data_IF_900959679513
#
_entry.id   IF_900959679513
#
_cell.length_a   1.000
_cell.length_b   1.000
_cell.length_c   1.000
_cell.angle_alpha   90.00
_cell.angle_beta   90.00
_cell.angle_gamma   90.00
#
_symmetry.space_group_name_H-M   'P 1'
#
loop_
_entity.id
_entity.type
_entity.pdbx_description
1 polymer ?
#
# COMPACT_ATOMS: atom_id res chain seq x y z
N UNK A 1 24.68 14.95 24.73
CA UNK A 1 24.16 13.92 24.60
C UNK A 1 23.38 13.92 23.13
N UNK A 2 23.75 13.49 22.38
CA UNK A 2 23.27 13.48 20.84
C UNK A 2 22.75 12.77 20.65
N UNK A 3 21.30 12.93 20.98
CA UNK A 3 20.08 11.43 20.48
C UNK A 3 20.20 11.70 19.06
N UNK A 4 19.61 10.89 18.11
CA UNK A 4 19.82 10.51 16.63
C UNK A 4 18.39 10.29 16.54
N UNK A 5 17.42 11.56 15.89
CA UNK A 5 16.17 11.25 15.52
C UNK A 5 15.68 10.74 13.90
N UNK A 6 15.49 9.53 14.02
CA UNK A 6 15.04 8.36 12.68
C UNK A 6 14.08 8.99 12.34
N UNK A 7 14.18 9.72 11.24
CA UNK A 7 13.17 9.81 10.35
C UNK A 7 12.45 8.63 9.75
N UNK A 8 11.43 8.35 9.74
CA UNK A 8 10.65 7.33 9.53
C UNK A 8 10.46 7.88 7.58
N UNK A 9 11.17 6.90 6.93
CA UNK A 9 10.89 6.88 5.32
C UNK A 9 11.25 5.66 4.88
N UNK A 10 11.01 4.65 4.27
CA UNK A 10 11.69 3.61 4.31
C UNK A 10 12.64 2.91 4.82
N UNK A 11 12.75 1.92 5.42
CA UNK A 11 13.75 1.51 6.49
C UNK A 11 14.51 1.40 5.57
N UNK A 12 15.57 1.90 5.17
CA UNK A 12 16.79 1.67 4.54
C UNK A 12 18.30 2.42 4.94
N UNK A 13 18.43 1.15 6.13
CA UNK A 13 20.12 1.08 6.29
C UNK A 13 20.11 1.82 7.59
N UNK A 14 20.08 1.74 8.59
CA UNK A 14 21.28 2.32 9.47
C UNK A 14 22.70 2.31 9.63
N UNK A 15 23.61 3.35 9.19
CA UNK A 15 25.00 3.07 8.97
C UNK A 15 25.85 2.53 10.24
N UNK A 16 25.86 1.61 9.50
CA UNK A 16 27.36 1.14 11.02
C UNK A 16 28.37 1.02 9.83
N UNK A 17 29.40 1.94 10.73
CA UNK A 17 30.89 2.33 10.23
C UNK A 17 31.34 1.06 10.98
N UNK A 18 31.82 0.18 9.98
CA UNK A 18 32.23 -0.99 9.62
C UNK A 18 33.52 -0.43 8.79
N UNK A 19 34.83 -0.98 9.01
CA UNK A 19 36.16 -0.42 7.84
C UNK A 19 35.04 -1.49 6.68
N UNK A 20 35.12 -1.19 5.60
CA UNK A 20 34.65 -2.23 4.66
C UNK A 20 35.59 -2.92 3.54
N UNK A 21 35.70 -4.25 4.00
CA UNK A 21 36.39 -4.53 2.71
C UNK A 21 35.47 -4.37 1.51
N UNK A 22 35.43 -4.47 0.49
CA UNK A 22 35.01 -4.14 -0.61
C UNK A 22 34.32 -5.03 -0.32
N UNK A 23 32.58 -4.93 -0.46
CA UNK A 23 31.84 -6.46 -0.93
C UNK A 23 31.66 -6.35 -2.41
N UNK A 24 32.51 -7.49 -2.77
CA UNK A 24 32.26 -8.12 -3.97
C UNK A 24 30.60 -8.32 -4.63
N UNK A 25 30.66 -8.63 -5.53
CA UNK A 25 29.07 -9.16 -6.29
C UNK A 25 29.05 -10.54 -5.85
N UNK A 26 27.78 -10.58 -5.53
CA UNK A 26 26.74 -12.02 -5.51
C UNK A 26 27.85 -12.37 -3.91
N UNK A 27 28.21 -11.92 -3.38
CA UNK A 27 28.88 -11.98 -1.97
C UNK A 27 27.19 -12.10 -1.12
N UNK A 28 27.12 -13.11 -0.09
CA UNK A 28 25.87 -13.35 0.73
C UNK A 28 25.61 -12.20 1.82
N UNK A 29 26.91 -11.96 2.09
CA UNK A 29 26.88 -10.87 3.30
C UNK A 29 26.87 -9.16 2.74
N UNK A 30 26.84 -8.86 1.80
CA UNK A 30 26.66 -7.98 1.03
C UNK A 30 24.95 -7.41 0.93
N UNK A 31 24.70 -6.38 1.07
CA UNK A 31 23.32 -5.90 1.02
C UNK A 31 22.67 -6.04 -0.58
N UNK A 32 24.06 -5.69 -0.96
CA UNK A 32 23.42 -5.41 -2.87
C UNK A 32 24.12 -6.94 -3.72
N UNK A 33 22.97 -7.34 -4.63
CA UNK A 33 23.83 -8.06 -5.34
C UNK A 33 25.36 -7.96 -6.19
N UNK A 34 25.15 -6.63 -6.67
CA UNK A 34 26.31 -6.21 -7.14
C UNK A 34 27.31 -5.20 -6.31
N UNK A 35 27.14 -5.98 -5.43
CA UNK A 35 28.38 -5.01 -4.27
C UNK A 35 28.37 -3.84 -4.18
N UNK A 36 29.68 -3.35 -3.52
CA UNK A 36 29.60 -2.06 -3.28
C UNK A 36 30.54 -1.29 -4.36
N UNK A 37 30.82 -1.53 -5.32
CA UNK A 37 31.85 -1.36 -6.42
C UNK A 37 32.95 -0.70 -6.84
N UNK A 38 33.12 -1.32 -5.90
CA UNK A 38 34.72 -1.38 -5.11
C UNK A 38 35.23 0.13 -4.37
N UNK A 39 33.96 -0.37 -3.57
CA UNK A 39 33.67 1.19 -2.63
C UNK A 39 33.26 2.19 -3.04
N UNK A 40 32.57 2.25 -3.73
CA UNK A 40 31.96 3.94 -4.62
C UNK A 40 30.66 3.90 -4.05
N UNK A 41 29.82 2.79 -4.00
CA UNK A 41 28.62 3.31 -3.23
C UNK A 41 28.58 4.05 -1.85
N UNK A 42 29.83 3.77 -0.76
CA UNK A 42 30.36 4.31 0.28
C UNK A 42 30.73 5.85 0.22
N UNK A 43 31.80 6.13 -1.21
CA UNK A 43 32.51 7.13 -1.44
C UNK A 43 30.81 8.29 -1.79
N UNK A 44 30.18 7.70 -2.70
CA UNK A 44 28.82 8.53 -3.11
C UNK A 44 27.80 8.98 -1.65
N UNK A 45 27.59 7.80 -0.76
CA UNK A 45 26.95 8.31 0.29
C UNK A 45 27.31 9.10 0.90
N UNK A 46 28.78 9.29 1.00
CA UNK A 46 29.54 10.35 1.49
C UNK A 46 29.23 11.63 1.53
N UNK A 47 29.05 11.27 -0.44
CA UNK A 47 28.71 12.72 -0.95
C UNK A 47 27.54 13.16 -0.50
N UNK A 48 26.45 12.42 0.10
CA UNK A 48 24.98 12.11 0.23
C UNK A 48 24.63 11.78 -0.57
N UNK A 49 24.80 11.13 -1.84
CA UNK A 49 24.92 10.70 -3.00
C UNK A 49 24.27 8.82 -2.87
N UNK A 50 22.32 8.61 -2.67
CA UNK A 50 22.03 7.22 -2.54
C UNK A 50 21.48 7.04 -3.63
N UNK A 51 22.02 5.81 -4.51
CA UNK A 51 21.32 5.04 -5.15
C UNK A 51 20.77 3.65 -5.03
N UNK A 52 19.62 3.20 -5.84
CA UNK A 52 19.02 1.97 -5.19
C UNK A 52 18.58 1.44 -6.50
N UNK A 53 19.11 0.06 -6.87
CA UNK A 53 17.59 -0.54 -7.70
C UNK A 53 17.55 -2.11 -7.13
N UNK A 54 16.08 -1.89 -7.27
CA UNK A 54 15.37 -3.34 -6.45
C UNK A 54 14.33 -3.79 -8.39
N UNK A 55 14.17 -5.31 -7.27
CA UNK A 55 13.54 -5.63 -8.13
C UNK A 55 12.40 -6.68 -7.22
N UNK A 56 11.44 -6.81 -7.57
CA UNK A 56 10.09 -7.86 -7.05
C UNK A 56 9.45 -8.59 -7.59
N UNK A 57 9.31 -9.46 -7.78
CA UNK A 57 8.29 -9.70 -8.51
C UNK A 57 7.40 -11.25 -7.16
N UNK A 58 5.94 -10.98 -7.94
CA UNK A 58 5.20 -11.92 -7.32
C UNK A 58 4.25 -12.56 -8.10
N UNK A 59 4.18 -14.06 -8.03
CA UNK A 59 3.27 -15.22 -8.74
C UNK A 59 2.36 -15.52 -7.99
N UNK A 60 0.57 -15.83 -8.78
CA UNK A 60 -0.13 -16.34 -7.40
C UNK A 60 -0.48 -17.20 -8.69
N UNK A 61 -1.15 -18.58 -8.25
CA UNK A 61 -2.42 -19.39 -8.71
C UNK A 61 -3.50 -19.85 -7.92
N UNK A 62 -4.31 -19.89 -8.47
CA UNK A 62 -5.66 -20.09 -7.58
C UNK A 62 -6.00 -21.88 -8.01
N UNK A 63 -5.94 -22.35 -6.57
CA UNK A 63 -5.88 -24.30 -6.48
C UNK A 63 -7.25 -24.59 -6.20
N UNK A 64 -7.85 -23.83 -5.97
CA UNK A 64 -9.34 -24.27 -5.72
C UNK A 64 -10.32 -23.03 -5.59
N UNK A 65 -11.51 -23.24 -6.02
CA UNK A 65 -12.58 -22.34 -5.63
C UNK A 65 -12.13 -21.01 -6.50
N UNK A 66 -12.96 -20.28 -6.24
CA UNK A 66 -13.24 -18.97 -6.91
C UNK A 66 -14.84 -18.95 -8.23
N UNK A 67 -14.75 -17.76 -8.55
CA UNK A 67 -16.17 -17.87 -9.87
C UNK A 67 -16.02 -18.95 -11.25
N UNK A 68 -14.67 -19.06 -11.68
CA UNK A 68 -14.77 -19.49 -12.44
C UNK A 68 -14.26 -21.32 -12.63
N UNK A 69 -13.67 -21.09 -11.43
CA UNK A 69 -13.30 -22.70 -10.38
C UNK A 69 -11.85 -23.14 -11.66
N UNK A 70 -11.16 -22.28 -12.21
CA UNK A 70 -10.29 -22.77 -13.27
C UNK A 70 -8.95 -22.09 -12.49
N UNK A 71 -8.07 -23.25 -12.83
CA UNK A 71 -6.87 -22.62 -11.89
C UNK A 71 -5.98 -22.00 -13.39
N UNK A 72 -5.63 -20.71 -12.96
CA UNK A 72 -4.58 -20.00 -13.65
C UNK A 72 -3.18 -19.44 -12.80
N UNK A 73 -1.87 -19.31 -13.37
CA UNK A 73 -1.17 -18.58 -13.59
C UNK A 73 -0.93 -16.99 -13.46
N UNK A 74 -1.05 -16.19 -12.85
CA UNK A 74 -0.65 -14.80 -13.04
C UNK A 74 0.53 -14.22 -12.52
N UNK A 75 1.30 -13.27 -12.78
CA UNK A 75 2.74 -12.41 -12.35
C UNK A 75 2.76 -11.30 -12.21
N UNK A 76 3.34 -10.44 -11.29
CA UNK A 76 3.73 -8.84 -11.31
C UNK A 76 4.70 -8.53 -11.31
N UNK A 77 5.16 -8.04 -11.61
CA UNK A 77 6.74 -7.68 -11.29
C UNK A 77 7.32 -6.37 -11.81
N UNK A 78 7.90 -5.60 -10.62
CA UNK A 78 7.91 -4.52 -10.66
C UNK A 78 9.57 -4.10 -10.28
N UNK A 79 10.72 -3.26 -11.23
CA UNK A 79 11.65 -2.62 -11.11
C UNK A 79 11.35 -1.28 -10.58
N UNK A 80 12.43 -0.73 -9.40
CA UNK A 80 12.31 0.21 -8.28
C UNK A 80 13.95 0.88 -8.68
N UNK A 81 14.21 2.34 -9.14
CA UNK A 81 15.46 2.92 -9.48
C UNK A 81 15.34 3.89 -8.42
N UNK A 82 15.59 4.00 -7.71
CA UNK A 82 15.75 5.36 -6.89
C UNK A 82 16.91 5.82 -6.46
N UNK A 83 17.12 7.52 -6.87
CA UNK A 83 17.88 8.31 -6.35
C UNK A 83 17.50 9.31 -5.35
N UNK A 84 18.82 9.85 -4.39
CA UNK A 84 17.93 10.61 -2.97
C UNK A 84 19.50 11.27 -3.04
N UNK A 85 19.64 12.84 -2.24
CA UNK A 85 20.78 13.25 -2.68
C UNK A 85 20.68 14.26 -1.46
N UNK A 86 21.16 14.06 -0.16
CA UNK A 86 20.89 14.65 0.45
C UNK A 86 21.90 16.20 1.09
N UNK A 87 21.37 17.01 0.74
CA UNK A 87 21.66 18.45 -0.04
C UNK A 87 22.97 19.14 1.81
N UNK A 88 22.69 18.34 2.89
CA UNK A 88 23.45 18.93 3.87
C UNK A 88 25.16 18.34 3.78
N UNK A 89 25.31 17.35 3.21
CA UNK A 89 26.82 16.77 2.52
C UNK A 89 27.33 17.87 1.98
N UNK A 90 26.94 18.43 0.94
CA UNK A 90 28.06 19.23 -0.39
C UNK A 90 27.48 20.81 -0.08
N UNK A 91 26.26 21.06 0.37
CA UNK A 91 25.38 22.13 0.45
C UNK A 91 25.41 22.64 1.72
N UNK A 92 25.33 21.86 2.30
CA UNK A 92 25.14 22.97 4.04
C UNK A 92 23.34 23.01 4.17
N UNK A 93 22.79 22.67 3.11
CA UNK A 93 21.14 23.09 3.18
C UNK A 93 20.79 21.57 3.90
N UNK A 94 19.78 21.62 5.01
CA UNK A 94 19.26 20.79 5.52
C UNK A 94 17.97 20.28 4.73
N UNK A 95 18.46 19.30 3.74
CA UNK A 95 16.94 19.25 2.43
C UNK A 95 17.58 18.04 1.75
N UNK A 96 16.61 17.24 1.35
CA UNK A 96 16.69 15.96 0.52
C UNK A 96 15.80 16.83 -0.80
N UNK A 97 16.64 16.21 -2.22
CA UNK A 97 16.45 15.73 -3.52
C UNK A 97 15.63 14.20 -3.52
N UNK A 98 14.80 13.56 -4.10
CA UNK A 98 14.09 12.15 -4.11
C UNK A 98 14.24 12.47 -5.46
N UNK A 99 14.47 11.11 -6.50
CA UNK A 99 13.98 10.63 -7.30
C UNK A 99 13.23 9.11 -7.82
N UNK A 100 12.33 8.44 -7.48
CA UNK A 100 12.20 7.22 -7.96
C UNK A 100 11.27 6.98 -9.02
N UNK A 101 11.60 6.60 -9.89
CA UNK A 101 11.30 5.74 -11.12
C UNK A 101 10.96 4.55 -10.92
N UNK A 102 9.85 3.74 -11.31
CA UNK A 102 9.09 2.43 -11.18
C UNK A 102 8.90 2.02 -12.82
N UNK A 103 8.97 0.69 -12.76
CA UNK A 103 8.73 0.14 -13.97
C UNK A 103 8.13 -1.32 -13.39
N UNK A 104 6.87 -1.42 -13.84
CA UNK A 104 5.96 -2.20 -13.66
C UNK A 104 5.35 -2.99 -14.67
N UNK A 105 5.36 -4.88 -14.64
CA UNK A 105 5.14 -5.59 -15.46
C UNK A 105 3.97 -6.43 -15.09
N UNK A 106 2.66 -6.60 -15.30
CA UNK A 106 1.71 -7.62 -15.16
C UNK A 106 0.64 -7.97 -16.32
N UNK A 107 0.15 -9.19 -16.07
CA UNK A 107 -0.40 -9.45 -17.42
C UNK A 107 -2.36 -9.08 -17.02
N UNK A 108 -2.35 -10.12 -15.88
CA UNK A 108 -4.11 -10.11 -15.65
C UNK A 108 -4.23 -10.32 -13.78
N UNK A 109 -4.98 -10.31 -13.23
CA UNK A 109 -4.76 -10.28 -12.10
C UNK A 109 -5.89 -11.83 -12.02
N UNK A 110 -6.04 -12.37 -11.02
CA UNK A 110 -6.97 -13.69 -10.75
C UNK A 110 -8.28 -13.09 -10.60
N UNK A 111 -7.97 -12.54 -9.19
CA UNK A 111 -8.81 -11.42 -8.59
C UNK A 111 -10.11 -10.92 -10.12
N UNK A 112 -9.61 -10.90 -11.47
CA UNK A 112 -10.60 -10.48 -12.35
C UNK A 112 -10.63 -11.48 -13.29
N UNK A 113 -10.04 -12.70 -13.03
CA UNK A 113 -10.19 -13.70 -14.25
C UNK A 113 -10.99 -15.01 -14.01
N UNK A 114 -10.21 -14.97 -12.25
CA UNK A 114 -10.84 -16.41 -11.88
C UNK A 114 -11.78 -16.42 -10.37
N UNK A 115 -10.85 -15.64 -9.49
CA UNK A 115 -11.43 -15.29 -8.34
C UNK A 115 -12.49 -14.63 -8.37
N UNK A 116 -12.76 -13.36 -8.30
CA UNK A 116 -13.92 -12.99 -8.66
C UNK A 116 -15.01 -12.55 -9.69
N UNK A 117 -15.80 -12.75 -9.12
CA UNK A 117 -17.51 -12.63 -10.30
C UNK A 117 -17.21 -11.16 -10.73
N UNK A 118 -16.96 -11.54 -12.62
CA UNK A 118 -16.58 -10.27 -13.20
C UNK A 118 -17.67 -8.89 -13.38
N UNK A 119 -19.19 -9.70 -13.51
CA UNK A 119 -20.06 -9.12 -13.12
C UNK A 119 -20.72 -7.60 -11.95
N UNK A 120 -19.51 -8.17 -10.75
CA UNK A 120 -19.27 -7.40 -9.57
C UNK A 120 -19.01 -6.02 -10.28
N UNK A 121 -18.09 -5.94 -10.89
CA UNK A 121 -17.51 -4.73 -11.57
C UNK A 121 -16.04 -4.82 -11.11
N UNK A 122 -15.21 -3.89 -11.52
CA UNK A 122 -13.75 -3.15 -10.43
C UNK A 122 -14.01 -2.54 -9.10
N UNK A 123 -14.32 -3.63 -8.30
CA UNK A 123 -15.11 -3.65 -6.78
C UNK A 123 -13.16 -3.37 -6.30
N UNK A 124 -12.41 -2.55 -6.06
CA UNK A 124 -11.44 -1.65 -6.36
C UNK A 124 -10.56 -2.90 -5.04
N UNK A 125 -9.19 -3.10 -5.17
CA UNK A 125 -8.91 -4.07 -3.95
C UNK A 125 -9.55 -5.01 -3.17
N UNK A 126 -10.56 -5.64 -3.38
CA UNK A 126 -10.76 -7.10 -2.97
C UNK A 126 -10.24 -8.12 -3.76
N UNK A 127 -9.42 -9.21 -3.01
CA UNK A 127 -8.83 -10.38 -3.73
C UNK A 127 -7.68 -10.03 -3.92
N UNK A 128 -7.02 -9.18 -3.95
CA UNK A 128 -5.51 -9.13 -4.38
C UNK A 128 -4.51 -9.73 -4.43
N UNK A 129 -4.43 -10.88 -4.78
CA UNK A 129 -2.93 -11.77 -4.67
C UNK A 129 -1.92 -11.63 -5.18
N UNK A 130 -2.10 -10.35 -6.08
CA UNK A 130 -0.78 -9.54 -6.62
C UNK A 130 -0.99 -8.40 -7.00
N UNK A 131 0.02 -7.42 -7.12
CA UNK A 131 -0.59 -5.77 -7.06
C UNK A 131 -0.55 -5.69 -8.43
N UNK A 132 -1.66 -4.67 -9.06
CA UNK A 132 -1.70 -4.16 -9.76
C UNK A 132 -1.04 -3.27 -10.64
N UNK A 133 -1.99 -2.40 -11.73
CA UNK A 133 -1.69 -0.97 -11.81
C UNK A 133 -0.86 -1.21 -13.76
N UNK A 134 -0.95 -2.51 -13.96
CA UNK A 134 -0.31 -2.56 -15.70
C UNK A 134 0.75 -2.36 -15.94
N UNK A 135 0.85 -2.74 -17.28
CA UNK A 135 2.80 -2.54 -17.41
C UNK A 135 2.41 -1.49 -17.94
N UNK A 136 3.67 -0.54 -17.22
CA UNK A 136 4.16 0.79 -17.24
C UNK A 136 5.10 1.17 -16.28
N UNK A 137 6.07 2.46 -16.92
CA UNK A 137 7.15 3.63 -16.46
C UNK A 137 6.62 4.41 -16.34
N UNK A 138 6.64 4.87 -14.44
CA UNK A 138 6.05 5.95 -13.92
C UNK A 138 7.08 6.48 -13.41
N UNK A 139 7.00 8.14 -13.21
CA UNK A 139 7.34 8.47 -12.53
C UNK A 139 6.67 8.69 -10.67
N UNK A 140 7.30 7.79 -10.05
CA UNK A 140 7.10 7.49 -8.53
C UNK A 140 7.22 8.25 -7.77
N UNK A 141 8.87 9.23 -7.66
CA UNK A 141 8.56 10.49 -7.05
C UNK A 141 9.64 11.39 -7.54
N UNK A 142 9.15 12.81 -7.20
CA UNK A 142 10.33 13.76 -7.82
C UNK A 142 10.02 14.51 -6.78
N UNK A 143 10.64 14.66 -5.78
CA UNK A 143 10.74 15.47 -4.58
C UNK A 143 12.13 15.96 -4.41
N UNK A 144 11.40 17.68 -3.46
CA UNK A 144 12.12 18.46 -2.58
C UNK A 144 11.80 18.46 -1.24
N UNK A 145 12.26 18.36 -0.26
CA UNK A 145 12.32 17.97 1.07
C UNK A 145 13.07 19.38 1.78
N UNK A 146 12.97 20.06 2.51
CA UNK A 146 13.61 21.13 3.42
C UNK A 146 13.08 20.47 5.00
N UNK A 147 14.17 20.35 5.70
CA UNK A 147 13.85 20.29 7.59
C UNK A 147 14.40 21.50 8.07
N UNK A 148 13.59 22.08 9.12
CA UNK A 148 13.90 23.05 9.97
C UNK A 148 13.84 22.85 11.35
N UNK A 149 14.43 23.73 12.18
CA UNK A 149 14.49 23.41 13.68
C UNK A 149 14.89 22.01 14.18
N UNK A 150 16.14 22.11 13.36
CA UNK A 150 16.69 20.29 13.84
C UNK A 150 16.03 18.98 13.83
N UNK A 151 15.00 19.50 12.87
CA UNK A 151 14.32 18.23 12.01
C UNK A 151 12.46 18.29 12.81
N UNK A 152 12.40 19.01 13.64
CA UNK A 152 10.90 19.45 14.42
C UNK A 152 10.23 19.64 13.14
N UNK A 153 10.49 20.29 11.82
CA UNK A 153 9.39 20.01 10.94
C UNK A 153 9.74 20.33 9.59
N UNK A 154 9.11 19.48 8.83
CA UNK A 154 9.35 18.92 7.67
C UNK A 154 9.28 19.53 6.62
N UNK A 155 8.72 20.35 5.53
CA UNK A 155 8.27 20.27 4.62
C UNK A 155 8.65 19.33 2.80
N UNK A 156 7.65 18.96 2.31
CA UNK A 156 8.04 18.14 1.55
C UNK A 156 7.31 18.58 0.08
N UNK A 157 7.67 18.75 -0.97
CA UNK A 157 7.06 19.37 -2.12
C UNK A 157 7.06 18.70 -3.78
N UNK A 158 6.43 18.21 -4.42
CA UNK A 158 6.36 17.68 -5.39
C UNK A 158 5.57 16.45 -6.20
N UNK A 159 5.95 15.58 -7.00
CA UNK A 159 5.36 14.39 -7.54
C UNK A 159 5.70 13.47 -6.14
N UNK A 160 4.69 12.73 -5.46
CA UNK A 160 4.36 11.97 -4.48
C UNK A 160 3.09 10.79 -4.39
N UNK A 161 3.26 9.94 -3.78
CA UNK A 161 1.81 9.06 -3.55
C UNK A 161 1.76 9.20 -1.80
N UNK A 162 0.13 9.77 -1.76
CA UNK A 162 -0.11 9.80 -0.66
C UNK A 162 -0.11 8.42 0.61
N UNK A 163 -0.21 7.36 0.02
CA UNK A 163 0.69 6.36 0.42
C UNK A 163 1.53 6.12 1.49
N UNK A 164 2.68 6.26 0.69
CA UNK A 164 4.05 7.00 1.66
C UNK A 164 3.95 7.87 2.70
N UNK A 165 3.25 8.64 2.72
CA UNK A 165 2.98 9.68 3.56
C UNK A 165 2.14 9.14 4.82
N UNK A 166 1.19 8.89 4.29
CA UNK A 166 -0.27 8.76 4.98
C UNK A 166 -0.59 7.22 5.63
N UNK A 167 0.03 6.79 4.97
CA UNK A 167 0.28 5.06 5.45
C UNK A 167 1.59 4.80 6.08
N UNK A 168 2.59 5.38 7.17
CA UNK A 168 3.68 5.15 7.52
C UNK A 168 3.81 3.42 8.24
N UNK A 169 3.45 2.34 6.99
CA UNK A 169 3.90 1.24 8.15
C UNK A 169 4.41 0.29 6.66
N UNK A 170 4.93 -0.90 7.11
CA UNK A 170 5.64 -1.47 5.54
C UNK A 170 4.75 -2.31 5.36
N UNK A 171 4.35 -3.02 4.26
CA UNK A 171 3.77 -4.68 3.94
C UNK A 171 4.42 -5.32 3.66
N UNK A 172 4.55 -6.14 4.54
CA UNK A 172 5.11 -7.76 4.74
C UNK A 172 4.04 -9.07 3.34
N UNK A 173 3.02 -8.93 3.50
CA UNK A 173 2.06 -9.44 3.01
C UNK A 173 2.23 -9.27 1.03
N UNK A 174 1.87 -10.10 0.82
CA UNK A 174 1.91 -10.33 -1.08
C UNK A 174 0.25 -9.92 -0.83
N UNK A 175 -0.54 -10.45 -0.43
CA UNK A 175 -1.93 -9.79 -0.44
C UNK A 175 -1.97 -8.63 0.09
N UNK A 176 -2.32 -7.41 -0.74
CA UNK A 176 -2.03 -6.28 -0.41
C UNK A 176 -3.12 -5.42 0.50
N UNK A 177 -4.37 -6.32 0.78
CA UNK A 177 -5.53 -6.27 1.60
C UNK A 177 -4.51 -6.53 3.25
N UNK A 178 -4.31 -7.54 3.20
CA UNK A 178 -3.39 -7.60 4.32
C UNK A 178 -2.41 -6.93 4.57
N UNK A 179 -2.18 -5.95 4.17
CA UNK A 179 -0.79 -5.08 4.62
C UNK A 179 -1.32 -3.95 5.78
N UNK A 180 -2.88 -3.97 5.87
CA UNK A 180 -3.33 -2.60 6.75
C UNK A 180 -4.67 -2.05 6.10
N UNK A 181 -5.28 -2.23 5.97
CA UNK A 181 -6.23 -1.55 4.99
C UNK A 181 -5.70 -0.25 4.60
N UNK A 182 -5.70 -0.08 3.61
CA UNK A 182 -5.24 1.43 2.86
C UNK A 182 -6.37 1.96 2.83
N UNK A 183 -5.89 3.45 2.82
CA UNK A 183 -7.04 4.09 2.37
C UNK A 183 -7.64 4.73 1.36
N UNK A 184 -7.15 3.45 0.27
CA UNK A 184 -7.11 3.46 -1.08
C UNK A 184 -8.42 2.56 -1.79
N UNK A 185 -8.82 1.74 -0.55
CA UNK A 185 -10.55 1.23 -1.09
C UNK A 185 -11.75 2.63 -1.62
N UNK A 186 -11.07 3.70 -0.85
CA UNK A 186 -12.12 4.82 -1.33
C UNK A 186 -12.13 4.92 -2.71
N UNK A 187 -11.46 4.86 -3.30
CA UNK A 187 -11.10 5.03 -5.16
C UNK A 187 -10.87 6.66 -5.39
N UNK A 188 -10.21 7.06 -4.10
CA UNK A 188 -9.73 8.21 -4.19
C UNK A 188 -8.46 8.95 -4.19
N UNK A 189 -7.89 7.60 -3.52
CA UNK A 189 -6.24 7.85 -2.81
C UNK A 189 -5.59 7.17 -3.88
N UNK A 190 -4.74 7.25 -4.31
CA UNK A 190 -3.49 6.94 -5.41
C UNK A 190 -2.65 6.48 -4.37
N UNK A 191 -2.69 5.03 -4.82
CA UNK A 191 -1.83 4.22 -3.86
C UNK A 191 -0.50 4.72 -4.93
N UNK A 192 0.67 3.53 -4.15
CA UNK A 192 1.83 3.17 -5.21
C UNK A 192 2.07 2.53 -6.33
N UNK A 193 2.38 2.91 -7.67
CA UNK A 193 3.06 4.24 -7.98
C UNK A 193 2.77 4.79 -8.41
N UNK A 194 1.31 5.10 -8.67
CA UNK A 194 0.68 6.58 -8.94
C UNK A 194 1.17 7.98 -7.95
N UNK A 195 2.06 8.67 -8.70
CA UNK A 195 2.05 10.13 -7.44
C UNK A 195 1.31 11.59 -8.67
N UNK A 196 1.30 12.40 -7.54
CA UNK A 196 0.31 13.23 -7.95
C UNK A 196 1.55 14.66 -7.82
N UNK A 197 1.04 15.79 -7.92
CA UNK A 197 1.47 16.89 -7.37
C UNK A 197 0.99 17.01 -6.08
N UNK A 198 1.72 17.59 -4.53
CA UNK A 198 1.73 17.49 -3.43
C UNK A 198 2.63 18.41 -2.46
N UNK A 199 2.21 18.89 -1.55
CA UNK A 199 2.95 19.40 -0.69
C UNK A 199 2.48 18.67 0.72
N UNK A 200 3.61 18.59 1.56
CA UNK A 200 3.33 17.46 2.66
C UNK A 200 3.76 18.57 4.12
N UNK A 201 3.76 18.46 5.06
CA UNK A 201 4.23 18.72 6.14
C UNK A 201 3.99 18.27 7.31
N UNK A 202 5.50 17.57 8.05
CA UNK A 202 5.51 16.65 9.15
C UNK A 202 6.05 17.59 10.20
N UNK A 203 5.09 17.79 11.13
CA UNK A 203 5.54 18.60 12.63
C UNK A 203 6.02 17.51 13.85
N UNK A 204 7.52 17.21 14.24
CA UNK A 204 7.48 15.97 15.42
C UNK A 204 7.21 17.24 16.71
N UNK A 205 6.09 16.98 17.36
CA UNK A 205 5.79 17.51 18.82
C UNK A 205 6.92 17.58 19.73
N UNK A 206 7.42 15.91 19.60
CA UNK A 206 7.90 15.68 20.48
C UNK A 206 8.95 14.49 20.37
N UNK A 207 9.68 13.62 20.58
CA UNK A 207 10.86 12.06 19.42
C UNK A 207 9.58 11.48 19.27
N UNK A 208 8.90 11.24 19.88
CA UNK A 208 7.31 10.27 19.15
C UNK A 208 6.24 10.52 18.92
N UNK A 209 5.42 11.51 19.23
CA UNK A 209 4.60 12.25 18.51
C UNK A 209 4.65 13.38 17.46
N UNK A 210 3.80 12.65 16.65
CA UNK A 210 4.19 13.94 14.83
C UNK A 210 2.58 13.87 14.56
N UNK A 211 2.43 14.93 13.80
CA UNK A 211 1.20 15.37 13.04
C UNK A 211 1.88 15.49 11.09
N UNK A 212 1.07 14.67 10.58
CA UNK A 212 1.14 14.97 8.81
C UNK A 212 0.13 16.02 8.73
N UNK A 213 0.42 17.50 7.46
CA UNK A 213 -1.15 17.05 6.95
C UNK A 213 0.05 17.81 5.34
N UNK A 214 -1.00 16.89 4.49
CA UNK A 214 -1.01 17.09 2.74
C UNK A 214 -1.85 17.85 2.48
N UNK A 215 -1.64 18.24 1.46
CA UNK A 215 -2.59 18.36 0.05
C UNK A 215 -1.92 17.50 -1.21
N UNK A 216 -2.60 17.23 -2.04
CA UNK A 216 -2.59 16.29 -3.05
C UNK A 216 -3.42 16.86 -4.15
N UNK A 217 -2.89 16.64 -5.46
CA UNK A 217 -3.12 17.06 -6.36
C UNK A 217 -4.40 16.13 -6.85
N UNK A 218 -5.81 16.17 -6.88
CA UNK A 218 -6.59 14.78 -7.77
C UNK A 218 -6.89 14.96 -9.33
N UNK A 219 -6.44 14.61 -9.87
CA UNK A 219 -6.02 14.15 -10.83
C UNK A 219 -6.06 12.90 -11.57
N UNK A 220 -7.41 12.15 -12.17
CA UNK A 220 -7.72 10.74 -12.50
C UNK A 220 -6.83 10.22 -14.08
N UNK A 221 -6.07 11.49 -14.67
CA UNK A 221 -5.30 11.23 -16.12
C UNK A 221 -3.98 10.73 -15.28
N UNK A 222 -3.92 10.90 -14.38
CA UNK A 222 -2.54 10.17 -13.35
C UNK A 222 -1.91 8.80 -13.89
N UNK A 223 -3.34 7.95 -13.74
CA UNK A 223 -3.56 6.33 -13.42
C UNK A 223 -3.22 6.26 -15.00
N UNK A 224 -3.54 6.88 -16.14
CA UNK A 224 -3.30 6.14 -17.28
C UNK A 224 -1.43 6.37 -17.76
N UNK A 225 -1.53 5.42 -18.31
CA UNK A 225 -0.02 5.04 -19.03
C UNK A 225 0.90 5.93 -19.87
N UNK A 226 -0.07 6.89 -20.62
CA UNK A 226 0.51 7.82 -21.46
C UNK A 226 0.81 9.13 -20.16
N UNK A 227 -0.03 9.47 -19.06
CA UNK A 227 0.43 10.41 -18.51
C UNK A 227 1.61 9.89 -17.17
N UNK A 228 1.90 8.89 -17.84
CA UNK A 228 2.92 7.73 -16.20
C UNK A 228 4.12 8.55 -15.75
N UNK A 229 4.55 9.74 -16.75
CA UNK A 229 5.47 10.10 -16.21
C UNK A 229 5.30 11.65 -16.50
N UNK A 230 4.05 11.93 -16.58
CA UNK A 230 4.18 13.26 -16.92
C UNK A 230 4.30 14.15 -15.77
N UNK A 231 5.13 15.57 -16.25
CA UNK A 231 4.70 16.43 -15.25
C UNK A 231 3.60 17.60 -15.24
N UNK A 232 2.78 17.56 -16.27
CA UNK A 232 1.42 18.58 -16.65
C UNK A 232 0.35 17.97 -15.24
N UNK A 233 -0.20 19.25 -14.63
CA UNK A 233 -1.63 19.03 -13.71
C UNK A 233 -2.62 19.09 -14.37
N UNK A 234 -2.63 19.03 -15.93
CA UNK A 234 -3.95 19.01 -17.17
C UNK A 234 -4.86 18.06 -16.36
N UNK A 235 -6.06 18.26 -16.05
CA UNK A 235 -6.91 17.07 -16.00
C UNK A 235 -7.30 17.02 -14.63
N UNK A 236 -6.59 18.03 -13.66
CA UNK A 236 -6.56 18.09 -12.52
C UNK A 236 -8.46 18.60 -11.96
N UNK A 237 -8.99 17.61 -11.20
CA UNK A 237 -10.45 18.10 -11.25
C UNK A 237 -10.68 18.69 -9.22
N UNK A 238 -9.60 18.73 -8.63
CA UNK A 238 -9.58 19.17 -7.45
C UNK A 238 -8.05 18.11 -6.56
N UNK A 239 -9.08 18.62 -5.25
CA UNK A 239 -7.34 18.10 -4.08
C UNK A 239 -8.04 17.26 -3.25
N UNK A 240 -6.63 16.63 -2.48
CA UNK A 240 -7.21 15.62 -0.98
C UNK A 240 -6.58 16.10 -0.17
N UNK A 241 -6.93 16.41 1.00
CA UNK A 241 -6.44 17.12 2.22
C UNK A 241 -6.35 16.06 3.25
N UNK A 242 -5.25 15.25 3.05
CA UNK A 242 -4.73 14.35 4.30
C UNK A 242 -4.41 15.58 6.13
N UNK A 243 -4.79 14.30 7.30
CA UNK A 243 -4.23 14.35 8.11
C UNK A 243 -3.70 13.16 8.58
N UNK A 244 -3.28 13.27 9.66
CA UNK A 244 -2.31 11.90 10.06
C UNK A 244 -1.48 12.16 11.94
N UNK A 245 -2.11 11.89 12.82
CA UNK A 245 -1.57 11.59 14.51
C UNK A 245 -0.95 10.51 14.85
N UNK A 246 0.83 10.58 14.53
CA UNK A 246 1.12 8.98 14.90
C UNK A 246 1.99 9.42 15.97
N UNK A 247 2.27 8.13 16.58
CA UNK A 247 3.30 7.96 17.90
C UNK A 247 3.72 6.84 17.92
N UNK A 248 5.11 6.88 18.47
CA UNK A 248 6.06 6.23 18.04
C UNK A 248 7.10 5.69 19.33
N UNK A 249 6.29 5.28 20.32
CA UNK A 249 6.85 4.72 22.05
C UNK A 249 7.49 3.74 21.62
N UNK A 250 8.59 3.32 22.65
CA UNK A 250 9.42 2.59 23.07
C UNK A 250 8.81 2.32 24.63
N UNK A 251 8.45 0.90 24.66
CA UNK A 251 7.64 0.54 25.50
C UNK A 251 8.56 -0.69 26.89
N UNK A 252 8.51 -0.55 28.32
CA UNK A 252 8.86 -1.53 28.79
C UNK A 252 10.51 -1.20 29.08
N UNK A 253 11.39 -2.07 30.16
CA UNK A 253 12.45 -1.86 30.06
C UNK A 253 13.41 -2.39 28.84
N UNK A 254 12.68 -3.32 27.83
CA UNK A 254 13.66 -3.62 26.61
C UNK A 254 13.26 -2.81 25.72
N UNK A 255 12.84 -1.52 25.85
CA UNK A 255 11.72 -0.88 24.68
C UNK A 255 11.56 -1.68 23.61
N UNK A 256 10.51 -2.12 23.58
CA UNK A 256 9.76 -2.60 22.54
C UNK A 256 9.34 -1.52 21.66
N UNK A 257 9.20 -1.41 20.56
CA UNK A 257 9.12 -0.69 19.54
C UNK A 257 7.49 -0.76 19.50
N UNK A 258 6.59 0.51 19.42
CA UNK A 258 5.23 0.82 18.64
C UNK A 258 5.07 1.85 17.51
N UNK A 259 4.60 1.38 16.72
CA UNK A 259 3.82 2.75 15.88
C UNK A 259 2.31 2.61 15.48
N UNK A 260 1.61 3.80 16.35
CA UNK A 260 0.26 3.71 16.19
C UNK A 260 -0.16 5.48 15.40
N UNK A 261 -0.62 5.38 14.76
CA UNK A 261 -1.34 6.22 14.09
C UNK A 261 -3.03 6.09 13.60
N UNK A 262 -3.57 7.46 13.44
CA UNK A 262 -4.94 7.74 13.22
C UNK A 262 -4.91 8.46 12.09
N UNK A 263 -5.47 8.40 10.85
CA UNK A 263 -5.87 9.49 10.06
C UNK A 263 -7.31 9.78 9.19
N UNK A 264 -7.27 10.96 8.45
CA UNK A 264 -8.62 10.96 8.19
C UNK A 264 -8.48 12.13 6.68
N UNK A 265 -8.53 12.12 5.49
CA UNK A 265 -8.96 13.17 4.28
C UNK A 265 -10.44 13.31 4.22
N UNK A 266 -10.50 15.00 3.81
CA UNK A 266 -11.54 15.15 2.77
C UNK A 266 -10.89 15.28 0.85
N UNK A 267 -11.85 15.30 0.65
CA UNK A 267 -11.92 15.27 -1.17
C UNK A 267 -13.04 16.46 -1.26
N UNK A 268 -12.51 17.57 -1.87
CA UNK A 268 -13.45 18.28 -2.81
C UNK A 268 -13.96 18.31 -3.81
N UNK A 269 -13.39 16.89 -4.51
CA UNK A 269 -13.84 16.44 -6.00
C UNK A 269 -15.21 15.93 -5.49
N UNK A 270 -16.34 15.74 -7.01
CA UNK A 270 -17.88 15.47 -6.72
C UNK A 270 -17.38 14.42 -7.46
N UNK A 271 -18.62 13.37 -6.57
CA UNK A 271 -18.42 11.76 -6.80
C UNK A 271 -20.04 11.66 -7.40
N UNK A 272 -20.35 10.70 -7.55
CA UNK A 272 -21.47 9.76 -8.09
C UNK A 272 -21.60 9.44 -6.66
N UNK A 273 -23.07 9.55 -6.19
CA UNK A 273 -23.68 8.80 -5.03
C UNK A 273 -23.55 6.99 -5.42
N UNK A 274 -23.43 6.16 -4.52
CA UNK A 274 -23.60 5.08 -5.04
C UNK A 274 -24.80 4.30 -5.09
N UNK A 275 -25.88 4.64 -4.79
CA UNK A 275 -27.16 4.04 -4.93
C UNK A 275 -28.60 5.80 -5.31
N UNK A 276 -28.20 6.62 -4.54
CA UNK A 276 -28.95 7.77 -4.88
C UNK A 276 -29.29 8.53 -6.24
N UNK A 277 -30.06 8.68 -6.81
CA UNK A 277 -30.62 9.06 -8.17
C UNK A 277 -30.85 10.31 -8.45
N UNK A 278 -30.45 11.30 -9.74
CA UNK A 278 -30.18 12.37 -9.59
C UNK A 278 -31.55 12.66 -9.55
N UNK A 279 -32.80 12.24 -9.91
CA UNK A 279 -34.33 12.26 -10.66
C UNK A 279 -35.11 12.18 -8.96
N UNK A 280 -34.49 11.81 -7.68
CA UNK A 280 -34.72 11.16 -6.27
C UNK A 280 -34.91 10.01 -6.47
N UNK A 281 -35.08 9.45 -5.15
CA UNK A 281 -34.94 7.88 -4.83
C UNK A 281 -33.65 6.53 -5.20
N UNK A 282 -33.73 6.01 -5.30
CA UNK A 282 -32.77 4.77 -6.04
C UNK A 282 -32.23 5.06 -7.30
N UNK A 283 -31.24 4.94 -8.02
CA UNK A 283 -30.68 5.61 -8.95
C UNK A 283 -31.60 3.93 -10.27
N UNK A 284 -31.92 2.59 -9.37
CA UNK A 284 -32.30 2.02 -10.45
C UNK A 284 -33.75 1.98 -11.00
N UNK A 285 -34.33 2.58 -9.79
CA UNK A 285 -36.04 3.15 -10.63
C UNK A 285 -36.15 4.28 -11.46
N UNK A 286 -34.68 5.29 -11.69
CA UNK A 286 -34.72 5.98 -13.04
C UNK A 286 -33.48 5.99 -13.77
N UNK A 287 -33.06 4.35 -14.04
CA UNK A 287 -31.45 4.73 -14.36
C UNK A 287 -31.13 6.44 -15.73
N UNK A 288 -31.82 5.98 -16.35
CA UNK A 288 -31.43 7.06 -17.26
C UNK A 288 -31.57 8.56 -16.69
N UNK A 289 -31.36 9.01 -15.72
CA UNK A 289 -31.21 10.20 -15.14
C UNK A 289 -29.90 10.61 -14.45
N UNK A 290 -29.02 9.04 -14.09
CA UNK A 290 -27.78 8.86 -13.60
C UNK A 290 -27.88 8.75 -12.34
N UNK A 291 -26.88 8.81 -11.48
CA UNK A 291 -26.67 9.09 -10.07
C UNK A 291 -26.55 10.72 -9.36
N UNK A 292 -27.36 10.83 -8.23
CA UNK A 292 -27.04 12.03 -7.84
C UNK A 292 -25.66 12.38 -7.54
N UNK A 293 -25.19 13.34 -7.61
CA UNK A 293 -23.66 13.89 -8.00
C UNK A 293 -23.71 14.50 -5.99
N UNK A 294 -22.37 13.92 -5.42
CA UNK A 294 -22.43 14.09 -4.14
C UNK A 294 -21.33 15.28 -4.10
N UNK A 295 -20.64 16.61 -3.39
CA UNK A 295 -19.34 17.11 -3.12
C UNK A 295 -18.52 16.71 -2.55
N UNK A 296 -17.48 16.49 -2.85
CA UNK A 296 -16.33 16.05 -2.40
C UNK A 296 -16.51 14.47 -1.65
N UNK A 297 -15.33 13.83 -0.58
CA UNK A 297 -15.04 12.40 -0.43
C UNK A 297 -14.40 12.49 0.97
N UNK A 298 -14.64 12.03 1.87
CA UNK A 298 -14.32 11.69 3.31
C UNK A 298 -13.72 10.10 3.82
N UNK A 299 -12.74 10.18 4.48
CA UNK A 299 -12.62 8.78 5.07
C UNK A 299 -11.87 8.69 6.93
N UNK A 300 -11.75 7.66 7.09
CA UNK A 300 -10.86 7.53 8.44
C UNK A 300 -9.98 6.68 8.23
N UNK A 301 -9.26 6.63 8.99
CA UNK A 301 -8.60 4.74 9.06
C UNK A 301 -7.68 5.26 10.44
N UNK A 302 -7.27 4.21 10.69
CA UNK A 302 -6.31 3.58 11.99
C UNK A 302 -5.04 2.33 11.93
N UNK A 303 -4.18 2.61 12.13
CA UNK A 303 -3.49 1.05 12.22
C UNK A 303 -2.17 1.41 13.46
N UNK A 304 -2.11 0.06 14.30
CA UNK A 304 -1.62 -0.01 15.67
C UNK A 304 -0.72 -1.18 15.52
N UNK A 305 0.68 -0.87 15.52
CA UNK A 305 1.48 -1.80 15.69
C UNK A 305 2.06 -2.30 16.96
N UNK A 306 2.51 -3.14 17.42
CA UNK A 306 3.47 -3.18 18.41
C UNK A 306 4.11 -4.39 18.53
N UNK A 307 5.86 -4.11 18.90
CA UNK A 307 6.28 -5.47 19.37
C UNK A 307 6.21 -5.78 20.45
N UNK A 308 6.03 -7.17 20.65
CA UNK A 308 5.83 -7.99 21.78
C UNK A 308 6.93 -8.72 22.28
N UNK A 309 7.92 -9.26 21.66
CA UNK A 309 8.85 -9.60 22.21
C UNK A 309 10.00 -9.52 21.27
N UNK A 310 11.13 -9.95 21.70
CA UNK A 310 12.48 -9.84 20.75
C UNK A 310 13.50 -8.56 22.00
N UNK A 311 14.80 -8.13 21.11
CA UNK A 311 15.68 -7.25 22.41
C UNK A 311 15.30 -5.82 22.30
N UNK A 312 14.23 -5.92 21.30
CA UNK A 312 13.71 -4.36 21.45
C UNK A 312 14.38 -3.25 20.75
N UNK A 313 14.19 -1.57 21.60
CA UNK A 313 15.29 -0.66 20.60
C UNK A 313 14.83 -0.85 19.22
N UNK A 314 15.64 -1.18 18.39
CA UNK A 314 15.99 -0.61 16.38
C UNK A 314 15.97 -2.23 16.52
N UNK A 315 15.76 -3.11 17.07
CA UNK A 315 15.85 -4.54 16.09
C UNK A 315 14.20 -4.56 16.07
N UNK A 316 14.33 -5.20 14.82
CA UNK A 316 13.47 -5.64 14.37
C UNK A 316 13.30 -7.51 14.70
N UNK A 317 13.79 -7.84 15.40
CA UNK A 317 13.81 -9.26 15.98
C UNK A 317 12.74 -9.96 17.26
N UNK A 318 11.43 -10.58 16.95
CA UNK A 318 11.00 -11.13 17.66
C UNK A 318 9.38 -11.03 17.37
N UNK A 319 8.78 -11.30 17.89
CA UNK A 319 6.89 -11.37 17.51
C UNK A 319 6.35 -9.72 17.40
N UNK A 320 5.84 -9.43 16.56
CA UNK A 320 5.18 -8.18 16.34
C UNK A 320 3.66 -8.61 16.18
N UNK A 321 2.66 -7.64 16.69
CA UNK A 321 1.12 -7.31 16.53
C UNK A 321 0.73 -6.36 15.39
N UNK A 322 -0.45 -6.34 14.64
CA UNK A 322 -1.38 -5.20 14.13
C UNK A 322 -2.67 -5.39 14.22
N UNK A 323 -3.06 -4.42 14.47
CA UNK A 323 -4.32 -4.28 13.97
C UNK A 323 -4.57 -2.93 13.41
N UNK A 324 -5.91 -2.67 12.32
CA UNK A 324 -5.95 -1.73 11.53
C UNK A 324 -7.52 -1.62 11.25
N UNK A 325 -7.89 -0.15 11.02
CA UNK A 325 -9.52 0.02 10.60
C UNK A 325 -9.65 0.72 9.81
N UNK A 326 -10.26 1.13 8.86
CA UNK A 326 -10.59 2.11 8.24
C UNK A 326 -12.55 2.36 7.70
N UNK A 327 -13.02 3.28 7.77
CA UNK A 327 -14.31 3.98 7.37
C UNK A 327 -14.39 4.43 6.22
N UNK A 328 -15.23 4.25 4.98
CA UNK A 328 -15.22 5.58 4.15
C UNK A 328 -16.89 6.01 4.17
N UNK A 329 -16.90 7.01 3.67
CA UNK A 329 -18.41 8.02 3.78
C UNK A 329 -19.41 6.94 2.93
N UNK A 330 -20.29 6.92 3.40
CA UNK A 330 -21.48 6.08 2.65
C UNK A 330 -22.04 6.42 1.59
N UNK A 331 -21.97 7.62 1.11
CA UNK A 331 -22.92 8.21 0.20
C UNK A 331 -22.13 8.11 -1.39
N UNK A 332 -20.84 7.81 -1.43
CA UNK A 332 -19.66 7.77 -2.68
C UNK A 332 -18.59 6.78 -2.40
N UNK A 333 -19.02 5.83 -1.75
CA UNK A 333 -18.00 5.06 -1.19
C UNK A 333 -18.26 3.31 -1.22
N UNK A 334 -18.05 2.70 -2.38
CA UNK A 334 -19.00 1.52 -2.48
C UNK A 334 -18.28 0.55 -1.57
N UNK A 335 -16.92 0.27 -0.79
CA UNK A 335 -16.61 -0.20 -0.11
C UNK A 335 -16.32 0.74 1.62
N UNK A 336 -17.31 0.38 2.10
CA UNK A 336 -17.85 1.56 3.62
C UNK A 336 -17.02 1.28 4.55
N UNK A 337 -16.54 -0.06 4.82
CA UNK A 337 -15.29 -0.18 5.97
C UNK A 337 -14.56 -1.39 6.15
N UNK A 338 -13.45 -1.30 6.14
CA UNK A 338 -12.75 -2.28 6.43
C UNK A 338 -11.97 -2.57 8.01
N UNK A 339 -10.98 -3.91 8.23
CA UNK A 339 -10.81 -3.90 9.37
C UNK A 339 -9.68 -5.30 9.61
N UNK A 340 -8.54 -5.38 10.45
CA UNK A 340 -7.72 -6.25 10.10
C UNK A 340 -7.11 -6.22 11.42
N UNK A 341 -6.19 -7.67 11.33
CA UNK A 341 -5.27 -8.11 12.49
C UNK A 341 -4.51 -9.07 11.80
N UNK A 342 -2.92 -9.04 12.42
CA UNK A 342 -1.66 -9.79 11.74
C UNK A 342 -1.21 -9.77 13.22
N UNK A 343 0.00 -10.85 12.98
CA UNK A 343 0.81 -11.26 13.10
C UNK A 343 2.25 -11.12 12.29
N UNK A 344 3.38 -11.22 12.63
CA UNK A 344 4.96 -11.26 12.28
C UNK A 344 5.69 -11.81 13.13
N UNK A 345 6.77 -12.73 12.55
CA UNK A 345 7.99 -12.80 13.98
C UNK A 345 9.20 -12.87 13.07
N UNK A 346 9.73 -11.90 13.60
CA UNK A 346 11.63 -12.34 12.81
C UNK A 346 12.19 -13.16 13.83
N UNK A 347 13.14 -13.64 12.98
CA UNK A 347 13.89 -14.65 13.75
C UNK A 347 13.27 -15.94 14.31
N UNK A 348 12.37 -16.14 14.00
CA UNK A 348 11.95 -17.37 14.57
C UNK A 348 12.72 -18.33 14.76
N UNK A 349 13.91 -18.84 14.25
CA UNK A 349 14.73 -19.83 14.51
C UNK A 349 16.32 -19.58 14.84
N UNK A 350 16.82 -19.34 15.68
CA UNK A 350 17.93 -18.96 16.42
C UNK A 350 19.17 -18.89 15.01
N UNK A 351 19.26 -19.87 14.32
CA UNK A 351 19.81 -20.41 13.01
C UNK A 351 19.76 -19.18 12.01
N UNK A 352 18.13 -18.87 12.07
CA UNK A 352 17.55 -18.12 10.72
C UNK A 352 16.89 -16.82 11.20
N UNK A 353 17.87 -15.22 11.71
CA UNK A 353 17.69 -14.70 12.39
C UNK A 353 17.20 -13.57 11.49
N UNK A 354 17.19 -13.78 10.03
CA UNK A 354 16.62 -12.50 9.35
C UNK A 354 15.64 -13.18 8.64
N UNK A 355 14.91 -14.55 8.77
CA UNK A 355 13.68 -15.07 8.11
C UNK A 355 12.62 -14.55 8.98
N UNK A 356 11.23 -14.49 8.43
CA UNK A 356 9.96 -13.82 8.81
C UNK A 356 9.00 -15.20 8.37
N UNK A 357 8.25 -15.07 10.02
CA UNK A 357 6.79 -15.82 9.63
C UNK A 357 5.61 -14.63 9.43
N UNK A 358 4.51 -14.87 8.74
CA UNK A 358 3.43 -13.73 9.46
C UNK A 358 1.83 -14.38 8.51
N UNK A 359 1.36 -14.20 9.42
CA UNK A 359 -0.18 -14.15 9.60
C UNK A 359 -1.35 -13.24 9.52
N UNK A 360 -1.88 -12.90 8.34
CA UNK A 360 -2.49 -11.93 8.63
C UNK A 360 -4.59 -12.23 8.47
N UNK A 361 -5.56 -11.47 8.90
CA UNK A 361 -6.64 -11.53 8.03
C UNK A 361 -7.18 -10.49 8.36
N UNK A 362 -8.33 -9.74 6.96
CA UNK A 362 -8.35 -8.34 7.04
C UNK A 362 -9.95 -9.01 6.22
N UNK A 363 -10.90 -8.11 7.04
CA UNK A 363 -12.61 -8.19 6.38
C UNK A 363 -12.80 -7.02 5.91
N UNK A 364 -13.63 -6.36 4.86
CA UNK A 364 -13.77 -5.35 3.96
C UNK A 364 -15.22 -5.71 3.93
N UNK A 365 -15.85 -4.34 4.42
CA UNK A 365 -17.36 -4.44 3.92
C UNK A 365 -17.85 -3.65 3.10
N UNK A 366 -18.73 -4.31 2.00
CA UNK A 366 -19.43 -3.34 1.04
C UNK A 366 -20.40 -2.51 1.58
N UNK A 367 -20.79 -1.62 0.54
CA UNK A 367 -22.05 -0.60 1.14
C UNK A 367 -23.26 -1.15 0.68
N UNK A 368 -23.65 -1.15 1.68
CA UNK A 368 -25.34 -1.70 2.08
C UNK A 368 -26.13 -0.79 0.90
N UNK A 369 -25.82 0.54 1.04
CA UNK A 369 -26.89 1.02 -0.01
C UNK A 369 -26.65 0.85 -1.63
N UNK A 370 -25.22 0.69 -2.10
CA UNK A 370 -24.88 0.45 -3.47
C UNK A 370 -25.38 -1.33 -3.74
N UNK A 371 -25.39 -2.55 -2.42
CA UNK A 371 -26.33 -3.76 -2.89
C UNK A 371 -27.37 -2.93 -3.26
N UNK A 372 -28.07 -2.62 -2.58
CA UNK A 372 -29.45 -2.80 -2.20
C UNK A 372 -30.07 -1.64 -3.85
N UNK A 373 -28.84 -0.84 -4.34
CA UNK A 373 -29.78 -0.30 -5.51
C UNK A 373 -29.43 -1.13 -6.76
N UNK A 374 -28.61 -2.62 -6.62
CA UNK A 374 -28.23 -3.38 -7.32
C UNK A 374 -29.47 -4.54 -7.33
N UNK A 375 -29.97 -5.02 -6.31
CA UNK A 375 -30.99 -5.88 -5.69
C UNK A 375 -32.38 -5.13 -6.54
N UNK A 376 -32.32 -4.01 -6.26
CA UNK A 376 -33.76 -2.96 -6.85
C UNK A 376 -33.54 -3.03 -8.56
N UNK A 377 -32.24 -3.09 -8.85
CA UNK A 377 -32.20 -3.24 -10.37
C UNK A 377 -32.47 -4.54 -11.09
N UNK A 378 -32.17 -5.57 -10.17
CA UNK A 378 -32.44 -7.20 -10.30
C UNK A 378 -34.02 -7.34 -10.75
N UNK A 379 -34.38 -6.55 -9.70
CA UNK A 379 -35.83 -6.65 -9.48
C UNK A 379 -36.87 -6.09 -10.37
N UNK A 380 -36.57 -4.99 -10.70
CA UNK A 380 -36.90 -4.45 -11.42
C UNK A 380 -37.08 -5.03 -13.35
N UNK A 381 -35.56 -5.67 -13.40
CA UNK A 381 -35.31 -6.44 -14.69
C UNK A 381 -35.92 -7.54 -14.94
N UNK A 382 -36.81 -8.01 -13.86
CA UNK A 382 -37.18 -9.59 -13.46
C UNK A 382 -35.98 -10.63 -13.51
N UNK A 383 -34.89 -10.05 -13.10
CA UNK A 383 -33.89 -11.34 -13.15
C UNK A 383 -33.32 -11.38 -11.43
N UNK A 384 -34.03 -12.82 -10.75
CA UNK A 384 -33.68 -12.85 -10.08
C UNK A 384 -32.71 -14.37 -9.33
N UNK A 385 -32.48 -15.26 -10.41
CA UNK A 385 -31.74 -16.10 -10.51
C UNK A 385 -29.98 -15.52 -10.47
N UNK A 386 -28.96 -15.89 -9.98
CA UNK A 386 -27.73 -15.84 -10.07
C UNK A 386 -27.09 -15.94 -11.27
N UNK A 387 -27.16 -17.12 -11.53
CA UNK A 387 -26.67 -17.93 -13.26
C UNK A 387 -27.04 -16.98 -14.38
N UNK A 388 -28.29 -16.61 -14.33
CA UNK A 388 -28.56 -15.40 -15.19
C UNK A 388 -27.20 -13.97 -15.35
N UNK A 389 -26.83 -14.15 -16.77
CA UNK A 389 -25.49 -13.63 -17.27
C UNK A 389 -25.94 -12.22 -16.95
N UNK A 390 -27.33 -11.64 -16.85
CA UNK A 390 -27.78 -10.20 -16.26
C UNK A 390 -28.05 -9.61 -14.69
N UNK A 391 -27.89 -10.73 -14.17
CA UNK A 391 -28.07 -10.58 -13.00
C UNK A 391 -26.61 -9.95 -11.80
N UNK A 392 -26.54 -9.07 -11.38
CA UNK A 392 -26.20 -8.07 -10.90
C UNK A 392 -25.73 -8.51 -9.48
N UNK A 393 -24.49 -9.03 -8.99
CA UNK A 393 -24.10 -9.74 -7.67
C UNK A 393 -24.29 -8.69 -6.41
N UNK A 394 -24.67 -9.36 -5.29
CA UNK A 394 -24.82 -8.29 -4.38
C UNK A 394 -24.09 -8.63 -3.43
N UNK A 395 -22.89 -7.82 -3.22
CA UNK A 395 -21.92 -7.91 -2.51
C UNK A 395 -22.73 -7.48 -0.93
N UNK A 396 -21.57 -8.50 -0.07
CA UNK A 396 -21.75 -7.67 1.48
C UNK A 396 -20.20 -8.27 2.16
N UNK A 397 -19.31 -8.85 2.22
CA UNK A 397 -18.53 -8.63 3.26
C UNK A 397 -17.48 -9.84 2.77
N UNK A 398 -15.93 -9.50 2.38
CA UNK A 398 -15.08 -10.21 1.85
C UNK A 398 -14.42 -10.21 2.86
N UNK A 399 -13.13 -11.46 3.21
CA UNK A 399 -12.37 -11.74 4.20
C UNK A 399 -11.25 -12.59 3.15
N UNK A 400 -9.85 -11.78 3.68
CA UNK A 400 -8.58 -12.50 3.18
C UNK A 400 -7.70 -12.57 4.31
N UNK A 401 -7.61 -13.73 4.05
CA UNK A 401 -5.72 -14.38 4.99
C UNK A 401 -5.19 -14.77 4.51
N UNK A 402 -3.75 -14.35 4.77
CA UNK A 402 -2.33 -15.03 4.62
C UNK A 402 -1.95 -15.41 5.50
N UNK A 403 -1.03 -16.80 4.82
CA UNK A 403 0.08 -16.92 5.70
C UNK A 403 1.23 -16.77 5.05
N UNK A 404 2.55 -16.51 5.83
CA UNK A 404 3.52 -16.83 4.49
C UNK A 404 5.00 -16.98 5.65
N UNK A 405 5.89 -17.63 5.16
CA UNK A 405 7.16 -17.85 5.10
C UNK A 405 8.37 -16.96 4.67
N UNK A 406 8.83 -16.12 4.73
CA UNK A 406 10.02 -15.27 4.24
C UNK A 406 11.19 -16.11 4.91
N UNK A 407 11.87 -16.35 3.62
CA UNK A 407 13.54 -17.19 3.47
C UNK A 407 14.51 -15.95 2.94
N UNK A 408 15.13 -15.95 3.73
CA UNK A 408 16.23 -14.84 3.99
C UNK A 408 17.20 -15.82 3.40
N UNK A 409 17.66 -15.87 1.76
CA UNK A 409 18.31 -16.22 1.26
C UNK A 409 20.55 -15.98 1.28
N UNK A 410 19.85 -14.79 1.08
CA UNK A 410 21.26 -13.46 1.14
C UNK A 410 21.04 -11.84 2.01
N UNK A 411 21.72 -11.52 1.81
CA UNK A 411 21.54 -9.93 2.37
C UNK A 411 20.64 -8.91 1.18
N UNK A 412 20.62 -9.50 0.19
CA UNK A 412 19.90 -9.08 -0.99
C UNK A 412 19.01 -9.74 -1.83
N UNK A 413 18.92 -11.11 -1.08
CA UNK A 413 17.24 -11.94 -1.88
C UNK A 413 16.87 -12.86 -0.96
N UNK A 414 15.48 -12.49 -0.86
CA UNK A 414 14.30 -13.40 -0.16
C UNK A 414 13.79 -13.47 -0.95
N UNK A 415 13.19 -15.02 -0.43
CA UNK A 415 12.15 -16.48 -1.05
C UNK A 415 11.00 -16.03 -0.28
N UNK A 416 9.43 -15.67 -0.73
CA UNK A 416 8.54 -15.56 0.45
C UNK A 416 7.18 -16.63 0.07
N UNK A 417 7.69 -17.51 -0.21
CA UNK A 417 5.84 -18.83 -0.33
C UNK A 417 4.96 -18.51 0.61
N UNK A 418 3.55 -18.01 -0.01
CA UNK A 418 2.59 -17.48 0.92
C UNK A 418 1.43 -18.78 0.66
N UNK A 419 0.32 -18.64 1.30
CA UNK A 419 -0.86 -19.50 0.66
C UNK A 419 -2.20 -17.99 1.37
N UNK A 420 -2.80 -17.52 -0.05
CA UNK A 420 -4.06 -16.92 0.77
C UNK A 420 -5.52 -17.71 0.64
N UNK A 421 -6.23 -16.98 1.47
CA UNK A 421 -7.56 -17.74 1.53
C UNK A 421 -8.05 -16.77 1.56
N UNK A 422 -9.69 -16.96 0.55
CA UNK A 422 -10.73 -15.93 0.67
C UNK A 422 -11.81 -16.49 0.31
N UNK A 423 -12.76 -15.87 1.85
CA UNK A 423 -14.53 -16.09 1.72
C UNK A 423 -14.74 -15.05 1.29
N UNK A 424 -16.26 -15.40 0.25
CA UNK A 424 -16.54 -14.89 -0.36
C UNK A 424 -16.39 -13.78 -1.04
N UNK A 425 -15.37 -14.56 -2.26
CA UNK A 425 -13.81 -13.14 -3.04
C UNK A 425 -15.43 -12.38 -3.86
N UNK A 426 -14.67 -10.77 -3.95
CA UNK A 426 -15.31 -9.63 -4.62
C UNK A 426 -16.32 -9.58 -2.92
N UNK A 427 -16.92 -9.91 -1.70
CA UNK A 427 -17.69 -9.65 -0.97
C UNK A 427 -19.37 -10.38 -1.36
N UNK A 428 -19.27 -11.72 -2.43
CA UNK A 428 -20.15 -12.13 -2.89
C UNK A 428 -20.45 -13.65 -2.17
N UNK A 429 -20.82 -14.10 -1.58
CA UNK A 429 -21.39 -14.89 -0.94
C UNK A 429 -21.92 -16.20 -2.00
N UNK A 430 -22.26 -16.14 -3.38
CA UNK A 430 -22.50 -17.11 -4.34
C UNK A 430 -21.24 -17.56 -5.08
N UNK A 431 -19.96 -16.63 -4.88
CA UNK A 431 -18.63 -17.28 -5.56
C UNK A 431 -18.53 -18.29 -4.42
N UNK A 432 -18.00 -19.69 -4.71
CA UNK A 432 -17.15 -20.22 -4.01
C UNK A 432 -15.92 -20.00 -3.14
N UNK A 433 -14.98 -19.84 -2.41
CA UNK A 433 -14.28 -19.88 -1.46
C UNK A 433 -13.09 -19.78 -2.50
N UNK A 434 -11.95 -19.30 -2.31
CA UNK A 434 -10.73 -19.15 -3.33
C UNK A 434 -9.29 -19.92 -2.28
N UNK A 435 -8.97 -20.67 -2.81
CA UNK A 435 -7.43 -21.09 -1.82
C UNK A 435 -6.55 -20.32 -3.36
N UNK A 436 -5.54 -19.40 -3.30
CA UNK A 436 -4.50 -18.82 -3.78
C UNK A 436 -3.21 -19.14 -2.95
N UNK A 437 -2.16 -20.03 -4.05
CA UNK A 437 -0.80 -20.05 -3.43
C UNK A 437 -0.14 -18.94 -4.23
N UNK A 438 0.96 -18.69 -3.37
CA UNK A 438 1.72 -17.49 -4.07
C UNK A 438 3.46 -17.76 -3.94
N UNK A 439 4.25 -17.14 -4.75
CA UNK A 439 5.32 -16.99 -4.05
C UNK A 439 5.78 -15.54 -4.91
N UNK A 440 6.38 -14.70 -3.36
CA UNK A 440 6.95 -13.68 -4.10
C UNK A 440 8.56 -13.42 -3.53
N UNK A 441 9.36 -12.92 -4.52
CA UNK A 441 10.89 -12.82 -3.85
C UNK A 441 11.48 -10.79 -4.71
N UNK A 442 12.20 -10.83 -3.89
CA UNK A 442 13.01 -9.38 -4.01
C UNK A 442 14.61 -9.62 -4.01
N UNK A 443 15.22 -8.80 -4.98
CA UNK A 443 16.48 -8.79 -5.24
C UNK A 443 17.22 -7.32 -5.34
N UNK A 444 17.72 -6.85 -4.02
CA UNK A 444 18.55 -5.85 -3.88
C UNK A 444 19.50 -5.56 -4.72
N UNK A 445 20.05 -4.87 -6.00
CA UNK A 445 21.21 -4.55 -6.51
C UNK A 445 22.17 -3.38 -6.09
#
# INVERSE_FOLDING_TARGET
>A
MKKRIAAGGLALVGSISIPALAAEPLASDSPWLTGDWSGKRNELSEQGVTLGLFYVNELATNVRGGYDQKTALETSDQTTALFNYDLSKKLGVDGEFSLVVTNRNNHELLTNTRVNDPRTGSLPNLSQEVWGFGSVTRLTRLTYQQNFFDKQLSLRVGKMTPTEEFFPSTCEFQSLVNCGTVPGISNIWYGWPISTWAATTTWHMTPDWYVKFGVYQQNPQTTTNDRAISLSDRGTEGQIYPVLLGWRPYWGERKLAGNYFIGAYYSNVDAPDVAAGAAGGMEASNPSAGFKTRHGKRAAWAFFEQQLTGPGGDSKQGLRAFVNAEINDKETSVLHYGYGAGLYYNGLFDNRPDDMLGFASTAIKINKDWTRNRDLTNQLAGVDDYDNPRYLPLGDTEVSTELFYRYQATRWLYLQPNIQYYHAPGGVDKVPDATVLGLRFNISF
#
